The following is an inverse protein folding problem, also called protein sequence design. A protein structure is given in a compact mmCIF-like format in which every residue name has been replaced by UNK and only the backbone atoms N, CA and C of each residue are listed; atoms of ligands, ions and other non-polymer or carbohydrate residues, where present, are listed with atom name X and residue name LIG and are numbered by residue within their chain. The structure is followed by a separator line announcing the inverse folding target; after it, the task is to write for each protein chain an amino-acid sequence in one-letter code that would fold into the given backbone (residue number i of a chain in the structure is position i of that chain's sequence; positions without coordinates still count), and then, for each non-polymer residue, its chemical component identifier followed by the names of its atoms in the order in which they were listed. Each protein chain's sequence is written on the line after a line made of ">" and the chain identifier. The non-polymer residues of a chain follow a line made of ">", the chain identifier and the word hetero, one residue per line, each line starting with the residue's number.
data_IF_796955374133
#
_entry.id   IF_796955374133
#
_cell.length_a   1.000
_cell.length_b   1.000
_cell.length_c   1.000
_cell.angle_alpha   90.00
_cell.angle_beta   90.00
_cell.angle_gamma   90.00
#
_symmetry.space_group_name_H-M   'P 1'
#
loop_
_entity.id
_entity.type
_entity.pdbx_description
1 polymer ?
#
# COMPACT_ATOMS: atom_id res chain seq x y z
N UNK A 1 11.47 -89.70 23.81
CA UNK A 1 11.54 -87.95 23.40
C UNK A 1 10.83 -87.88 22.16
N UNK A 2 9.81 -86.63 21.86
CA UNK A 2 9.80 -86.52 20.55
C UNK A 2 10.28 -85.74 20.01
N UNK A 3 10.99 -85.93 18.38
CA UNK A 3 11.80 -85.38 17.78
C UNK A 3 10.79 -83.82 17.15
N UNK A 4 11.56 -82.52 17.50
CA UNK A 4 10.80 -81.78 16.43
C UNK A 4 11.12 -82.13 15.29
N UNK A 5 10.40 -81.42 14.36
CA UNK A 5 10.82 -81.57 12.84
C UNK A 5 11.32 -80.44 12.69
N UNK A 6 12.28 -80.53 11.61
CA UNK A 6 12.92 -79.21 11.25
C UNK A 6 11.81 -78.25 10.48
N UNK A 7 10.64 -78.33 9.81
CA UNK A 7 9.20 -77.76 9.63
C UNK A 7 9.05 -76.89 10.46
N UNK A 8 9.11 -77.57 11.55
CA UNK A 8 7.88 -77.15 12.74
C UNK A 8 9.52 -75.77 13.04
N UNK A 9 10.56 -75.93 13.42
CA UNK A 9 11.30 -75.15 13.75
C UNK A 9 11.24 -74.07 12.35
N UNK A 10 11.83 -74.54 11.15
CA UNK A 10 11.21 -73.12 10.24
C UNK A 10 9.68 -72.51 10.08
N UNK A 11 8.50 -72.73 10.62
CA UNK A 11 7.01 -72.20 10.74
C UNK A 11 7.61 -71.47 11.55
N UNK A 12 7.91 -71.46 12.79
CA UNK A 12 8.45 -70.36 13.94
C UNK A 12 9.29 -69.79 13.64
N UNK A 13 9.91 -70.13 12.84
CA UNK A 13 11.42 -68.65 12.53
C UNK A 13 10.27 -67.86 11.67
N UNK A 14 9.25 -68.31 10.85
CA UNK A 14 8.69 -67.37 9.39
C UNK A 14 7.60 -66.56 10.38
N UNK A 15 7.02 -67.35 11.24
CA UNK A 15 5.63 -66.77 12.51
C UNK A 15 6.39 -65.67 13.07
N UNK A 16 7.85 -65.86 13.11
CA UNK A 16 8.40 -64.71 14.25
C UNK A 16 8.68 -63.76 13.38
N UNK A 17 9.00 -63.78 12.20
CA UNK A 17 9.08 -62.44 11.26
C UNK A 17 8.34 -61.25 10.75
N UNK A 18 6.64 -61.62 10.86
CA UNK A 18 5.77 -60.92 11.25
C UNK A 18 5.41 -60.34 12.39
N UNK A 19 6.08 -60.95 13.83
CA UNK A 19 5.66 -59.85 15.08
C UNK A 19 6.52 -59.09 14.77
N UNK A 20 6.75 -58.28 14.45
CA UNK A 20 7.91 -57.00 14.75
C UNK A 20 7.82 -55.54 13.84
N UNK A 21 6.69 -55.33 12.73
CA UNK A 21 6.65 -54.30 11.98
C UNK A 21 5.83 -53.29 13.58
N UNK A 22 6.12 -52.42 13.92
CA UNK A 22 5.55 -51.44 14.59
C UNK A 22 5.07 -50.16 13.52
N UNK A 23 4.11 -50.38 12.86
CA UNK A 23 3.74 -49.80 11.81
C UNK A 23 3.68 -48.22 11.97
N UNK A 24 3.73 -47.40 12.01
CA UNK A 24 3.65 -45.99 12.62
C UNK A 24 2.31 -45.24 12.32
N UNK A 25 1.58 -45.52 13.54
CA UNK A 25 0.29 -45.36 13.40
C UNK A 25 -0.20 -43.47 13.91
N UNK A 26 -1.45 -43.07 13.69
CA UNK A 26 -1.52 -41.68 13.95
C UNK A 26 -1.46 -41.09 15.18
N UNK A 27 -1.49 -42.85 16.17
CA UNK A 27 -1.31 -41.88 17.78
C UNK A 27 0.48 -41.91 18.00
N UNK A 28 1.60 -42.72 17.33
CA UNK A 28 2.70 -42.09 17.18
C UNK A 28 3.61 -40.96 16.78
N UNK A 29 2.90 -40.36 15.57
CA UNK A 29 2.80 -39.38 14.77
C UNK A 29 2.61 -38.34 15.79
N UNK A 30 1.40 -38.05 15.95
CA UNK A 30 0.81 -36.78 17.28
C UNK A 30 1.60 -37.11 18.35
N UNK A 31 1.94 -37.79 19.30
CA UNK A 31 2.40 -37.77 20.30
C UNK A 31 4.19 -37.29 19.96
N UNK A 32 4.53 -37.61 18.93
CA UNK A 32 6.08 -37.43 18.84
C UNK A 32 6.23 -36.02 18.10
N UNK A 33 5.37 -35.94 17.43
CA UNK A 33 5.77 -34.41 16.93
C UNK A 33 4.72 -33.35 17.79
N UNK A 34 4.19 -33.66 19.04
CA UNK A 34 4.08 -32.44 19.87
C UNK A 34 4.99 -32.80 21.01
N UNK A 35 5.82 -33.67 21.55
CA UNK A 35 6.99 -33.56 21.99
C UNK A 35 8.02 -33.24 21.13
N UNK A 36 8.48 -33.07 20.30
CA UNK A 36 9.49 -32.82 19.38
C UNK A 36 8.99 -31.37 19.35
N UNK A 37 7.68 -30.60 19.22
CA UNK A 37 7.20 -29.23 19.13
C UNK A 37 7.35 -28.51 20.52
N UNK A 38 6.87 -29.13 21.64
CA UNK A 38 7.01 -28.81 22.99
C UNK A 38 8.53 -28.75 23.15
N UNK A 39 9.37 -29.41 22.67
CA UNK A 39 11.22 -29.39 23.54
C UNK A 39 11.53 -28.27 21.88
N UNK A 40 10.69 -27.51 20.94
CA UNK A 40 11.28 -26.46 19.95
C UNK A 40 12.30 -27.44 18.98
N UNK A 41 12.46 -29.17 18.71
CA UNK A 41 13.08 -29.38 18.16
C UNK A 41 12.76 -29.68 16.83
N UNK A 42 12.78 -28.51 15.97
CA UNK A 42 12.15 -28.06 14.47
C UNK A 42 13.15 -28.66 12.89
N UNK A 43 14.29 -29.00 13.82
CA UNK A 43 15.09 -29.97 12.44
C UNK A 43 14.38 -31.49 13.24
N UNK A 44 14.13 -32.10 14.17
CA UNK A 44 13.44 -33.17 13.97
C UNK A 44 12.00 -33.69 13.69
N UNK A 45 11.25 -32.29 14.21
CA UNK A 45 9.73 -32.31 13.42
C UNK A 45 9.37 -32.17 12.35
N UNK A 46 10.11 -31.35 11.46
CA UNK A 46 10.22 -31.27 10.18
C UNK A 46 10.37 -32.53 9.19
N UNK A 47 10.96 -33.11 9.53
CA UNK A 47 11.12 -34.39 8.43
C UNK A 47 9.90 -35.80 9.01
N UNK A 48 9.75 -35.63 10.41
CA UNK A 48 9.06 -36.13 11.02
C UNK A 48 7.75 -36.27 10.51
N UNK A 49 6.84 -34.95 10.89
CA UNK A 49 5.73 -34.31 10.18
C UNK A 49 5.57 -34.24 8.84
N UNK A 50 6.79 -34.64 7.54
CA UNK A 50 6.67 -34.84 6.36
C UNK A 50 6.03 -36.38 6.42
N UNK A 51 6.71 -37.18 7.34
CA UNK A 51 6.76 -38.49 6.77
C UNK A 51 5.28 -38.77 7.08
N UNK A 52 4.90 -38.54 8.21
CA UNK A 52 3.22 -38.17 7.95
C UNK A 52 2.67 -38.22 7.53
N UNK A 53 2.90 -37.07 6.78
CA UNK A 53 1.45 -36.16 5.62
C UNK A 53 2.65 -37.19 3.98
N UNK A 54 3.06 -37.82 4.24
CA UNK A 54 3.61 -39.08 2.93
C UNK A 54 2.49 -40.46 3.32
N UNK A 55 2.64 -40.79 4.64
CA UNK A 55 1.69 -41.82 5.15
C UNK A 55 0.09 -41.71 4.90
N UNK A 56 -0.34 -40.34 4.58
CA UNK A 56 -1.77 -39.94 4.52
C UNK A 56 -1.94 -38.95 5.39
N UNK A 57 -1.37 -38.99 6.92
CA UNK A 57 -2.24 -38.25 8.22
C UNK A 57 -1.91 -36.82 7.90
N UNK A 58 -3.01 -36.46 7.54
CA UNK A 58 -2.92 -34.84 6.91
C UNK A 58 -4.32 -34.31 7.84
N UNK A 59 -3.75 -33.32 8.88
CA UNK A 59 -4.65 -32.98 10.13
C UNK A 59 -4.10 -31.57 10.49
N UNK A 60 -4.83 -31.25 10.85
CA UNK A 60 -4.69 -29.37 11.68
C UNK A 60 -3.75 -28.86 12.59
N UNK A 61 -3.21 -30.04 13.48
CA UNK A 61 -2.19 -29.84 14.25
C UNK A 61 -0.85 -30.03 13.98
N UNK A 62 -0.93 -31.27 13.22
CA UNK A 62 0.52 -31.47 12.18
C UNK A 62 0.99 -30.35 11.52
N UNK A 63 -0.15 -30.07 10.84
CA UNK A 63 -0.39 -28.84 9.77
C UNK A 63 0.57 -27.70 10.56
N UNK A 64 -0.18 -27.46 11.12
CA UNK A 64 0.52 -26.46 12.56
C UNK A 64 1.82 -26.69 13.23
N UNK A 65 1.77 -27.81 13.65
CA UNK A 65 2.93 -28.46 14.10
C UNK A 65 4.58 -27.85 12.73
N UNK A 66 4.32 -27.98 12.28
CA UNK A 66 4.70 -28.40 10.34
C UNK A 66 5.68 -26.98 10.00
N UNK A 67 4.40 -26.08 9.96
CA UNK A 67 4.31 -24.74 9.81
C UNK A 67 5.46 -23.96 10.50
N UNK A 68 4.79 -24.06 11.95
CA UNK A 68 5.72 -22.96 12.85
C UNK A 68 7.06 -23.33 12.92
N UNK A 69 7.51 -25.40 12.60
CA UNK A 69 9.23 -25.87 12.42
C UNK A 69 9.77 -25.32 11.27
N UNK A 70 9.10 -24.62 10.36
CA UNK A 70 9.37 -24.09 8.85
C UNK A 70 10.05 -22.71 9.23
N UNK A 71 8.61 -21.46 9.71
CA UNK A 71 8.46 -20.56 10.51
C UNK A 71 9.88 -19.80 11.17
N UNK A 72 10.12 -21.15 12.19
CA UNK A 72 11.04 -20.79 12.97
C UNK A 72 12.32 -21.27 12.40
N UNK A 73 12.37 -22.21 11.46
CA UNK A 73 13.89 -22.16 10.74
C UNK A 73 14.08 -21.70 9.22
N UNK A 74 13.31 -20.14 9.55
CA UNK A 74 13.40 -19.11 8.25
C UNK A 74 12.93 -19.28 6.57
N UNK A 75 12.09 -20.79 7.11
CA UNK A 75 11.75 -20.94 5.42
C UNK A 75 10.59 -20.29 5.43
N UNK A 76 10.12 -19.14 5.43
CA UNK A 76 8.57 -19.03 5.54
C UNK A 76 7.62 -19.43 4.04
N UNK A 77 8.51 -19.41 2.98
CA UNK A 77 7.68 -20.23 1.07
C UNK A 77 7.54 -21.15 1.96
N UNK A 78 7.38 -22.18 2.57
CA UNK A 78 7.59 -24.01 3.30
C UNK A 78 6.52 -23.94 3.75
N UNK A 79 6.20 -22.48 5.10
CA UNK A 79 5.73 -22.20 6.09
C UNK A 79 4.18 -22.37 5.16
N UNK A 80 4.10 -21.17 4.50
CA UNK A 80 2.33 -21.20 4.18
C UNK A 80 1.79 -22.23 3.73
N UNK A 81 1.84 -22.81 2.75
CA UNK A 81 0.89 -23.64 2.27
C UNK A 81 1.00 -24.53 3.60
N UNK A 82 1.85 -24.83 4.74
CA UNK A 82 0.80 -25.57 5.92
C UNK A 82 -0.18 -24.95 6.34
N UNK A 83 0.28 -23.85 6.97
CA UNK A 83 -1.27 -23.05 7.46
C UNK A 83 -2.38 -22.27 6.31
N UNK A 84 -1.91 -22.61 5.05
CA UNK A 84 -2.92 -22.39 3.91
C UNK A 84 -4.23 -24.11 4.53
N UNK A 85 -3.29 -24.52 4.62
CA UNK A 85 -3.94 -26.25 5.19
C UNK A 85 -4.40 -26.49 6.38
N UNK A 86 -4.15 -25.78 7.49
CA UNK A 86 -4.56 -25.88 8.54
C UNK A 86 -5.75 -25.13 8.54
N UNK A 87 -5.82 -23.78 8.03
CA UNK A 87 -7.14 -22.70 7.70
C UNK A 87 -7.86 -23.96 6.83
N UNK A 88 -7.80 -25.01 6.40
CA UNK A 88 -8.77 -25.85 5.45
C UNK A 88 -9.15 -26.81 6.60
N UNK A 89 -8.59 -27.42 7.60
CA UNK A 89 -8.65 -27.88 8.74
C UNK A 89 -10.07 -26.74 9.68
N UNK A 90 -9.45 -25.80 9.48
CA UNK A 90 -10.23 -24.37 10.78
C UNK A 90 -10.24 -23.65 10.05
N UNK A 91 -10.87 -23.30 9.46
CA UNK A 91 -10.87 -21.85 8.79
C UNK A 91 -10.74 -20.59 9.99
N UNK A 92 -11.12 -20.60 10.81
CA UNK A 92 -11.36 -19.33 11.63
C UNK A 92 -10.50 -19.48 12.86
N UNK A 93 -9.13 -19.91 12.34
CA UNK A 93 -8.32 -20.31 13.69
C UNK A 93 -7.13 -19.03 13.85
N UNK A 94 -7.28 -18.27 14.75
CA UNK A 94 -6.06 -17.41 14.77
C UNK A 94 -5.04 -17.37 14.89
N UNK A 95 -4.58 -18.00 15.04
CA UNK A 95 -3.49 -18.50 15.33
C UNK A 95 -2.60 -18.98 13.79
N UNK A 96 -3.53 -20.06 13.54
CA UNK A 96 -3.10 -20.55 11.96
C UNK A 96 -3.17 -18.67 10.40
N UNK A 97 -4.08 -18.30 11.05
CA UNK A 97 -4.09 -16.70 10.38
C UNK A 97 -2.73 -15.84 10.71
N UNK A 98 -2.31 -15.73 11.95
CA UNK A 98 -1.72 -14.66 12.34
C UNK A 98 0.34 -15.27 12.08
N UNK A 99 0.03 -16.29 11.99
CA UNK A 99 1.45 -17.39 11.48
C UNK A 99 1.37 -17.63 10.07
N UNK A 100 0.64 -17.67 9.17
CA UNK A 100 0.23 -17.54 7.72
C UNK A 100 0.38 -16.02 7.21
N UNK A 101 -0.02 -14.64 8.17
CA UNK A 101 0.34 -13.65 7.78
C UNK A 101 1.36 -12.85 7.92
N UNK A 102 2.19 -13.07 8.99
CA UNK A 102 3.45 -13.10 9.32
C UNK A 102 4.70 -14.51 7.96
N UNK A 103 4.01 -15.26 7.85
CA UNK A 103 5.04 -16.26 6.84
C UNK A 103 4.66 -15.42 5.35
N UNK A 104 3.89 -14.91 4.71
CA UNK A 104 3.47 -14.08 3.69
C UNK A 104 4.75 -12.98 3.14
N UNK A 105 4.55 -11.70 4.73
CA UNK A 105 5.29 -10.91 4.91
C UNK A 105 6.89 -11.88 4.84
N UNK A 106 7.40 -12.20 5.51
CA UNK A 106 8.92 -12.96 5.22
C UNK A 106 9.20 -13.72 4.17
N UNK A 107 8.09 -13.75 3.42
CA UNK A 107 8.80 -14.64 1.70
C UNK A 107 8.67 -13.62 0.99
N UNK A 108 8.64 -11.85 1.31
CA UNK A 108 8.20 -11.14 0.54
C UNK A 108 6.72 -10.83 -0.50
N UNK A 109 5.60 -11.37 0.19
CA UNK A 109 4.45 -11.65 -0.58
C UNK A 109 3.31 -10.60 0.18
N UNK A 110 4.01 -9.25 0.17
CA UNK A 110 3.14 -7.96 1.05
C UNK A 110 1.99 -7.61 0.87
N UNK A 111 1.42 -7.58 -0.47
CA UNK A 111 0.21 -7.51 -1.19
C UNK A 111 -0.84 -9.04 -0.47
N UNK A 112 0.09 -10.06 -1.28
CA UNK A 112 -1.05 -11.23 -0.29
C UNK A 112 -1.17 -11.69 1.12
N UNK A 113 -0.68 -10.67 1.80
CA UNK A 113 -0.14 -10.47 3.38
C UNK A 113 -1.41 -9.64 3.78
N UNK A 114 -1.66 -8.48 3.02
CA UNK A 114 -2.63 -7.54 2.63
C UNK A 114 -3.94 -7.72 2.71
N UNK A 115 -3.70 -8.64 1.37
CA UNK A 115 -5.38 -9.07 0.92
C UNK A 115 -6.13 -10.44 1.91
N UNK A 116 -4.72 -11.10 2.27
CA UNK A 116 -5.12 -12.41 3.56
C UNK A 116 -6.07 -11.29 4.70
N UNK A 117 -5.17 -10.49 5.15
CA UNK A 117 -5.55 -9.81 6.53
C UNK A 117 -6.92 -8.96 6.42
N UNK A 118 -7.24 -8.01 4.99
CA UNK A 118 -8.41 -7.67 5.46
C UNK A 118 -9.26 -8.94 5.03
N UNK A 119 -9.37 -10.06 4.24
CA UNK A 119 -10.01 -11.22 4.15
C UNK A 119 -10.60 -11.71 5.80
N UNK A 120 -9.61 -11.91 6.39
CA UNK A 120 -9.51 -12.52 7.63
C UNK A 120 -9.73 -12.11 8.86
N UNK A 121 -9.83 -10.75 9.26
CA UNK A 121 -10.09 -9.25 10.26
C UNK A 121 -11.64 -9.57 9.93
N UNK A 122 -12.47 -9.74 8.62
CA UNK A 122 -13.55 -9.45 8.47
C UNK A 122 -14.52 -10.53 9.02
N UNK A 123 -14.34 -11.93 8.80
CA UNK A 123 -14.19 -12.99 9.45
C UNK A 123 -14.61 -13.32 11.48
N UNK A 124 -13.10 -12.65 11.98
CA UNK A 124 -13.25 -13.11 13.18
C UNK A 124 -13.90 -11.52 13.96
N UNK A 125 -14.34 -11.23 13.21
CA UNK A 125 -15.13 -10.23 14.08
C UNK A 125 -14.86 -9.01 15.14
N UNK A 126 -13.35 -8.73 14.81
CA UNK A 126 -12.10 -7.99 14.73
C UNK A 126 -12.25 -6.80 14.24
N UNK A 127 -12.71 -5.74 15.06
CA UNK A 127 -13.29 -4.03 14.48
C UNK A 127 -12.24 -4.24 13.27
N UNK A 128 -12.76 -3.16 12.31
CA UNK A 128 -12.33 -3.02 11.21
C UNK A 128 -11.36 -1.46 11.42
N UNK A 129 -9.81 -1.93 11.15
CA UNK A 129 -9.18 -0.68 10.77
C UNK A 129 -9.31 0.57 10.98
N UNK A 130 -9.66 1.29 12.34
CA UNK A 130 -10.06 2.94 12.82
C UNK A 130 -9.45 3.83 12.30
N UNK A 131 -9.73 4.58 11.37
CA UNK A 131 -9.96 5.51 10.18
C UNK A 131 -8.37 6.52 10.40
N UNK A 132 -7.50 6.57 9.59
CA UNK A 132 -6.19 7.39 10.09
C UNK A 132 -6.97 8.48 10.22
N UNK A 133 -5.91 9.76 10.69
CA UNK A 133 -5.85 11.03 10.49
C UNK A 133 -4.29 11.44 10.62
N UNK A 134 -3.92 12.16 9.18
CA UNK A 134 -2.56 12.14 8.71
C UNK A 134 -2.47 13.32 8.72
N UNK A 135 -1.64 14.16 9.52
CA UNK A 135 -1.07 15.45 9.55
C UNK A 135 0.00 15.59 8.51
N UNK A 136 0.22 16.66 7.18
CA UNK A 136 1.25 16.79 6.26
C UNK A 136 1.72 18.20 6.03
N UNK A 137 2.63 18.86 6.07
CA UNK A 137 3.04 19.92 5.69
C UNK A 137 4.47 19.81 4.77
N UNK A 138 4.38 20.52 3.62
CA UNK A 138 5.89 20.69 2.76
C UNK A 138 5.81 22.22 2.47
N UNK A 139 7.35 22.11 1.85
CA UNK A 139 7.70 23.23 1.54
C UNK A 139 8.79 23.15 0.38
N UNK A 140 8.53 23.79 -0.21
CA UNK A 140 9.08 23.37 -1.89
C UNK A 140 9.79 25.09 -2.11
N UNK A 141 11.14 25.14 -2.23
CA UNK A 141 11.79 26.75 -3.12
C UNK A 141 12.47 26.53 -4.03
N UNK A 142 11.91 26.92 -5.45
CA UNK A 142 12.94 26.86 -6.91
C UNK A 142 13.56 27.99 -7.08
N UNK A 143 14.74 28.41 -7.00
CA UNK A 143 15.77 29.24 -7.81
C UNK A 143 15.49 30.03 -9.22
N UNK A 144 15.91 30.89 -9.43
CA UNK A 144 15.67 31.89 -10.88
C UNK A 144 17.65 32.08 -11.06
N UNK A 145 17.70 31.49 -12.27
CA UNK A 145 19.05 31.61 -12.93
C UNK A 145 18.92 32.92 -13.16
N UNK A 146 18.48 33.97 -12.73
CA UNK A 146 18.73 35.70 -13.07
C UNK A 146 18.21 36.02 -14.65
N UNK A 147 17.64 35.17 -15.58
CA UNK A 147 17.79 35.72 -17.11
C UNK A 147 16.87 35.65 -17.72
N UNK A 148 15.96 35.28 -17.15
CA UNK A 148 14.37 35.60 -16.92
C UNK A 148 13.44 36.27 -16.31
N UNK A 149 12.17 36.56 -16.55
CA UNK A 149 11.19 38.10 -15.91
C UNK A 149 11.10 37.06 -14.47
N UNK A 150 10.82 36.04 -14.71
CA UNK A 150 10.40 34.82 -13.97
C UNK A 150 11.57 34.86 -12.60
N UNK A 151 11.16 35.13 -11.65
CA UNK A 151 11.91 34.65 -10.33
C UNK A 151 11.91 33.58 -9.67
N UNK A 152 12.36 33.33 -8.41
CA UNK A 152 11.91 32.43 -7.32
C UNK A 152 10.58 32.18 -6.85
N UNK A 153 10.10 30.91 -6.96
CA UNK A 153 8.93 30.02 -6.36
C UNK A 153 9.24 29.69 -5.14
N UNK A 154 8.19 30.28 -4.45
CA UNK A 154 8.07 29.35 -2.91
C UNK A 154 6.70 29.11 -3.09
N UNK A 155 6.71 27.88 -2.32
CA UNK A 155 5.05 27.19 -2.02
C UNK A 155 5.81 26.42 -0.84
N UNK A 156 4.18 26.57 -0.60
CA UNK A 156 3.83 26.10 1.08
C UNK A 156 2.75 25.28 1.73
N UNK A 157 2.64 24.14 1.54
CA UNK A 157 1.22 23.21 2.00
C UNK A 157 0.93 23.03 2.85
N UNK A 158 0.51 22.86 3.99
CA UNK A 158 -0.71 22.28 5.20
C UNK A 158 -1.96 21.66 5.26
N UNK A 159 -1.75 20.08 5.30
CA UNK A 159 -3.08 19.40 5.09
C UNK A 159 -3.25 18.38 6.17
N UNK A 160 -4.59 17.92 6.44
CA UNK A 160 -5.18 17.08 7.22
C UNK A 160 -6.00 16.13 5.78
N UNK A 161 -5.55 14.71 6.33
CA UNK A 161 -6.20 13.44 5.68
C UNK A 161 -6.92 12.69 6.44
N UNK A 162 -8.18 11.82 6.25
CA UNK A 162 -8.95 11.14 7.22
C UNK A 162 -9.19 10.12 6.19
N UNK A 163 -8.19 8.71 6.00
CA UNK A 163 -8.72 7.88 5.96
C UNK A 163 -9.76 6.79 6.24
N UNK A 164 -11.02 7.13 5.89
CA UNK A 164 -12.37 6.25 6.59
C UNK A 164 -12.25 4.66 6.47
N UNK A 165 -11.46 3.97 6.71
CA UNK A 165 -11.72 2.53 6.25
C UNK A 165 -10.76 2.65 5.30
N UNK A 166 -10.28 0.99 4.83
CA UNK A 166 -9.71 1.08 3.57
C UNK A 166 -10.14 1.34 2.18
N UNK A 167 -11.22 2.57 1.81
CA UNK A 167 -11.53 2.84 0.86
C UNK A 167 -12.18 4.11 0.66
N UNK A 168 -12.35 5.34 1.74
CA UNK A 168 -12.61 6.28 1.22
C UNK A 168 -11.65 7.01 2.57
N UNK A 169 -11.04 7.75 0.79
CA UNK A 169 -9.99 8.90 1.58
C UNK A 169 -10.82 9.94 1.40
N UNK A 170 -10.30 11.14 2.47
CA UNK A 170 -10.35 12.83 2.48
C UNK A 170 -9.61 13.53 3.11
N UNK A 171 -9.26 14.36 2.57
CA UNK A 171 -8.66 15.44 2.96
C UNK A 171 -8.82 17.37 2.15
N UNK A 172 -8.48 17.90 3.48
CA UNK A 172 -8.44 19.14 3.04
C UNK A 172 -6.54 19.34 3.00
N UNK A 173 -6.49 20.72 2.55
CA UNK A 173 -4.87 21.37 2.30
C UNK A 173 -4.91 22.78 1.79
N UNK A 174 -4.62 23.27 3.10
CA UNK A 174 -4.35 24.99 2.51
C UNK A 174 -2.85 24.95 1.73
N UNK A 175 -3.17 25.33 0.98
CA UNK A 175 -1.23 25.58 0.28
C UNK A 175 -1.46 27.12 -0.57
N UNK A 176 -0.06 27.86 -0.09
CA UNK A 176 0.04 29.54 -0.66
C UNK A 176 1.84 29.45 -1.20
N UNK A 177 1.64 30.02 -2.20
CA UNK A 177 2.42 29.82 -3.66
C UNK A 177 2.82 31.39 -4.08
N UNK A 178 4.27 32.07 -3.56
CA UNK A 178 4.98 33.26 -4.17
C UNK A 178 5.49 32.84 -4.81
N UNK A 179 5.29 33.75 -6.10
CA UNK A 179 6.15 34.04 -7.33
C UNK A 179 6.81 35.13 -7.53
N UNK A 180 7.97 35.03 -7.32
CA UNK A 180 8.71 36.53 -7.65
C UNK A 180 8.59 36.78 -8.84
N UNK A 181 8.89 38.14 -9.44
CA UNK A 181 9.27 38.45 -11.13
C UNK A 181 9.76 40.07 -10.79
N UNK A 182 10.44 40.10 -12.11
CA UNK A 182 10.85 41.44 -12.16
C UNK A 182 10.22 42.11 -13.53
N UNK A 183 9.62 43.08 -13.84
CA UNK A 183 9.53 43.85 -14.71
C UNK A 183 10.56 44.58 -15.19
N UNK A 184 10.90 44.81 -16.77
CA UNK A 184 11.97 45.51 -17.43
C UNK A 184 11.28 46.87 -18.07
N UNK A 185 10.97 47.89 -17.77
CA UNK A 185 11.23 49.08 -18.08
C UNK A 185 11.89 49.70 -18.49
N UNK A 186 11.78 49.84 -19.89
CA UNK A 186 12.42 50.50 -20.65
C UNK A 186 12.11 52.32 -21.00
N UNK A 187 12.65 53.11 -20.97
CA UNK A 187 12.35 54.67 -21.17
C UNK A 187 13.36 55.37 -21.80
N UNK A 188 12.96 55.69 -22.92
CA UNK A 188 13.35 56.45 -24.28
C UNK A 188 13.79 57.77 -23.51
N UNK A 189 14.64 58.87 -23.26
CA UNK A 189 14.62 59.86 -22.38
C UNK A 189 15.07 60.75 -23.99
N UNK A 190 14.50 61.85 -24.42
CA UNK A 190 15.25 62.70 -25.40
C UNK A 190 16.13 63.66 -25.31
N UNK A 191 17.01 63.27 -26.47
CA UNK A 191 18.53 63.97 -26.40
C UNK A 191 18.52 65.07 -25.77
N UNK A 192 18.86 65.55 -24.34
CA UNK A 192 19.24 66.64 -23.33
C UNK A 192 19.73 68.07 -24.08
N UNK A 193 20.44 67.98 -25.52
CA UNK A 193 20.78 68.76 -26.16
C UNK A 193 19.83 69.27 -27.30
N UNK A 194 18.95 68.32 -27.66
CA UNK A 194 18.16 68.28 -28.84
C UNK A 194 18.99 67.50 -30.13
N UNK A 195 19.86 67.23 -29.96
CA UNK A 195 20.59 66.36 -31.13
C UNK A 195 21.44 65.12 -31.01
N UNK A 196 20.71 64.08 -30.68
CA UNK A 196 21.54 63.07 -30.17
C UNK A 196 20.44 61.78 -30.44
N UNK A 197 21.03 60.32 -30.85
CA UNK A 197 19.87 59.57 -30.33
C UNK A 197 19.26 59.48 -29.13
N UNK A 198 17.76 59.21 -28.92
CA UNK A 198 17.35 59.04 -27.51
C UNK A 198 18.18 58.21 -26.81
N UNK A 199 18.03 59.01 -25.57
CA UNK A 199 18.96 58.01 -23.90
C UNK A 199 18.19 56.89 -23.69
N UNK A 200 17.95 55.14 -24.14
CA UNK A 200 18.08 54.34 -23.47
C UNK A 200 18.08 54.18 -22.19
N UNK A 201 16.74 54.36 -21.12
CA UNK A 201 16.90 53.86 -19.48
C UNK A 201 16.57 52.94 -19.38
N UNK A 202 16.96 51.71 -18.65
CA UNK A 202 15.88 50.88 -18.10
C UNK A 202 16.06 50.35 -16.64
N UNK A 203 15.01 50.31 -15.88
CA UNK A 203 15.00 50.36 -15.11
C UNK A 203 13.96 48.38 -14.40
N UNK A 204 14.63 48.03 -12.95
CA UNK A 204 14.25 46.71 -13.22
C UNK A 204 13.02 47.24 -12.03
N UNK A 205 11.96 46.70 -12.29
CA UNK A 205 11.00 46.63 -11.13
C UNK A 205 10.88 45.26 -10.22
N UNK A 206 11.03 44.90 -9.49
CA UNK A 206 10.51 43.61 -8.86
C UNK A 206 9.19 44.28 -7.98
N UNK A 207 8.32 42.69 -8.47
CA UNK A 207 7.19 42.75 -8.11
C UNK A 207 6.87 41.05 -7.49
N UNK A 208 5.83 40.85 -7.05
CA UNK A 208 5.35 39.14 -6.83
C UNK A 208 3.96 38.56 -6.64
N UNK A 209 3.83 37.77 -6.98
CA UNK A 209 2.13 37.49 -7.35
C UNK A 209 1.85 36.23 -6.35
N UNK A 210 0.94 36.07 -5.04
CA UNK A 210 0.75 35.62 -4.20
C UNK A 210 -0.25 34.82 -3.96
N UNK A 211 -0.74 33.58 -4.27
CA UNK A 211 -1.78 32.73 -4.27
C UNK A 211 -2.10 31.80 -3.46
N UNK A 212 -3.20 31.92 -2.92
CA UNK A 212 -3.82 30.97 -2.11
C UNK A 212 -4.96 30.20 -2.24
N UNK A 213 -4.49 28.71 -1.86
CA UNK A 213 -5.50 27.54 -2.34
C UNK A 213 -6.00 27.24 -1.26
N UNK A 214 -7.28 26.52 -1.07
CA UNK A 214 -7.62 25.80 -0.10
C UNK A 214 -8.50 24.82 -1.08
N UNK A 215 -7.97 23.21 -0.68
CA UNK A 215 -8.33 22.74 -1.56
C UNK A 215 -8.76 21.21 -0.59
N UNK A 216 -9.75 20.61 -1.29
CA UNK A 216 -10.76 19.28 -0.34
C UNK A 216 -10.65 18.50 -1.47
N UNK A 217 -10.21 17.05 -1.13
CA UNK A 217 -10.46 15.59 -2.17
C UNK A 217 -11.40 15.29 -1.04
N UNK A 218 -11.82 14.41 -2.33
CA UNK A 218 -12.67 13.15 -1.74
C UNK A 218 -12.10 11.90 -2.11
N UNK A 219 -12.16 10.73 -2.00
CA UNK A 219 -11.44 9.54 -3.18
C UNK A 219 -12.15 8.58 -2.64
N UNK A 220 -12.73 7.84 -3.28
CA UNK A 220 -13.58 6.05 -2.94
C UNK A 220 -13.04 5.39 -3.90
N UNK A 221 -12.18 4.05 -3.22
CA UNK A 221 -11.72 3.06 -4.09
C UNK A 221 -13.10 2.01 -4.57
N UNK A 222 -13.32 1.82 -5.66
CA UNK A 222 -14.11 0.95 -5.96
C UNK A 222 -12.90 -0.57 -6.11
N UNK A 223 -14.85 -1.09 -6.49
CA UNK A 223 -14.05 -2.79 -6.56
C UNK A 223 -13.20 -2.80 -7.88
N UNK A 224 -12.15 -3.92 -8.59
CA UNK A 224 -11.59 -4.28 -9.84
C UNK A 224 -10.75 -3.19 -10.11
N UNK A 225 -10.21 -2.24 -9.40
CA UNK A 225 -9.11 -1.01 -9.64
C UNK A 225 -9.93 0.15 -10.35
N UNK A 226 -11.08 0.62 -9.92
CA UNK A 226 -11.92 1.41 -10.13
C UNK A 226 -12.00 2.26 -9.02
N UNK A 227 -11.52 3.88 -9.31
CA UNK A 227 -11.65 4.85 -8.36
C UNK A 227 -13.01 5.83 -8.76
N UNK A 228 -14.12 6.33 -7.80
CA UNK A 228 -14.47 7.67 -7.66
C UNK A 228 -13.60 8.62 -7.22
N UNK A 229 -13.92 10.15 -7.87
CA UNK A 229 -13.41 11.13 -6.89
C UNK A 229 -14.01 11.89 -7.12
N UNK A 230 -13.42 13.27 -6.40
CA UNK A 230 -14.02 15.07 -6.25
C UNK A 230 -13.23 15.43 -5.23
N UNK A 231 -12.99 16.67 -6.30
CA UNK A 231 -11.52 17.17 -6.00
C UNK A 231 -13.09 19.32 -5.90
N UNK A 232 -12.28 19.83 -4.90
CA UNK A 232 -13.11 21.09 -4.56
C UNK A 232 -11.48 22.22 -4.91
N UNK A 233 -11.42 23.29 -5.50
CA UNK A 233 -10.63 24.01 -5.35
C UNK A 233 -11.04 25.52 -4.91
N UNK A 234 -10.80 26.15 -3.94
CA UNK A 234 -11.01 27.61 -4.03
C UNK A 234 -9.57 28.04 -4.18
N UNK A 235 -9.39 29.09 -4.82
CA UNK A 235 -7.96 29.81 -5.59
C UNK A 235 -8.89 31.11 -4.99
N UNK A 236 -7.85 31.90 -4.17
CA UNK A 236 -7.51 33.40 -3.46
C UNK A 236 -6.10 33.90 -4.57
N UNK A 237 -6.65 34.78 -5.19
CA UNK A 237 -4.96 35.57 -5.89
C UNK A 237 -4.55 37.05 -6.21
N UNK A 238 -3.86 37.19 -5.49
CA UNK A 238 -3.67 38.79 -4.94
C UNK A 238 -2.18 39.11 -6.21
N UNK A 239 -2.48 40.57 -6.66
CA UNK A 239 -1.39 41.09 -7.16
C UNK A 239 -1.18 42.18 -7.22
N UNK A 240 -0.41 43.51 -7.64
CA UNK A 240 -0.39 44.84 -7.69
C UNK A 240 -1.53 45.65 -8.16
N UNK A 241 -1.97 45.07 -9.39
CA UNK A 241 -3.13 45.54 -10.17
C UNK A 241 -4.81 44.97 -10.10
N UNK A 242 -4.46 43.50 -9.87
CA UNK A 242 -5.94 42.69 -9.74
C UNK A 242 -6.12 42.13 -8.39
N UNK A 243 -6.15 41.53 -8.02
CA UNK A 243 -7.25 40.78 -6.53
C UNK A 243 -8.53 39.72 -7.34
N UNK A 244 -7.69 38.41 -7.39
CA UNK A 244 -9.71 37.63 -8.14
C UNK A 244 -10.08 36.81 -7.71
N UNK A 245 -11.09 35.66 -7.44
CA UNK A 245 -11.38 34.79 -6.73
C UNK A 245 -11.66 33.61 -7.99
N UNK A 246 -10.98 32.07 -7.67
CA UNK A 246 -11.90 31.30 -8.14
C UNK A 246 -12.61 30.37 -7.70
N UNK A 247 -13.79 29.63 -7.90
CA UNK A 247 -13.84 28.35 -6.97
C UNK A 247 -13.96 26.79 -8.25
N UNK A 248 -13.42 26.14 -8.28
CA UNK A 248 -13.15 25.18 -8.83
C UNK A 248 -13.60 23.83 -8.59
N UNK A 249 -14.89 22.93 -9.26
CA UNK A 249 -15.45 22.01 -8.96
C UNK A 249 -15.30 20.67 -10.00
N UNK A 250 -14.12 19.41 -9.65
CA UNK A 250 -14.03 18.59 -10.41
C UNK A 250 -14.74 17.32 -9.85
N UNK A 251 -15.40 16.19 -10.43
CA UNK A 251 -15.72 15.16 -10.60
C UNK A 251 -15.10 14.29 -11.47
N UNK A 252 -14.88 12.66 -10.89
CA UNK A 252 -14.09 11.84 -11.52
C UNK A 252 -14.73 10.48 -10.84
N UNK A 253 -14.57 9.40 -12.49
CA UNK A 253 -14.05 8.34 -12.31
C UNK A 253 -12.62 8.05 -12.88
N UNK A 254 -11.93 7.30 -12.02
CA UNK A 254 -10.62 6.57 -12.79
C UNK A 254 -10.38 5.16 -12.83
N UNK A 255 -9.77 4.66 -13.64
CA UNK A 255 -9.40 2.89 -13.62
C UNK A 255 -7.91 2.83 -13.77
N UNK A 256 -7.42 2.11 -12.64
CA UNK A 256 -6.08 2.02 -12.82
C UNK A 256 -5.82 0.59 -13.48
N UNK A 257 -4.94 0.32 -14.01
CA UNK A 257 -4.23 -0.74 -15.32
C UNK A 257 -3.08 -0.56 -14.87
N UNK A 258 -2.44 -1.94 -15.22
CA UNK A 258 -1.11 -2.19 -14.46
C UNK A 258 0.09 -1.20 -14.73
N UNK A 259 0.25 -0.52 -15.84
CA UNK A 259 1.22 0.54 -16.99
C UNK A 259 0.15 1.69 -17.05
N UNK A 260 -1.06 1.70 -17.18
CA UNK A 260 -1.68 3.34 -17.16
C UNK A 260 -2.84 3.57 -15.94
N UNK A 261 -3.51 4.73 -15.58
CA UNK A 261 -4.38 5.33 -15.06
C UNK A 261 -5.51 6.16 -16.02
N UNK A 262 -6.16 5.28 -16.76
CA UNK A 262 -7.48 6.24 -17.63
C UNK A 262 -8.05 6.71 -16.46
N UNK A 263 -8.54 8.20 -16.79
CA UNK A 263 -9.14 9.08 -15.54
C UNK A 263 -9.74 9.92 -16.47
N UNK A 264 -11.30 9.92 -16.32
CA UNK A 264 -12.26 10.42 -16.65
C UNK A 264 -13.17 11.60 -16.06
N UNK A 265 -13.07 12.70 -16.41
CA UNK A 265 -14.13 13.59 -15.58
C UNK A 265 -14.92 14.88 -16.01
N UNK A 266 -15.47 15.23 -15.18
CA UNK A 266 -16.46 16.78 -15.68
C UNK A 266 -15.85 17.70 -14.46
N UNK A 267 -15.71 19.03 -14.99
CA UNK A 267 -14.86 19.92 -14.23
C UNK A 267 -15.58 21.10 -14.46
N UNK A 268 -16.36 22.14 -13.38
CA UNK A 268 -16.68 23.57 -13.56
C UNK A 268 -16.22 24.76 -12.60
N UNK A 269 -15.58 25.90 -13.74
CA UNK A 269 -15.14 27.12 -12.21
C UNK A 269 -16.07 28.13 -12.86
N UNK A 270 -15.97 28.60 -11.47
CA UNK A 270 -16.68 29.76 -11.44
C UNK A 270 -15.65 30.93 -11.13
N UNK A 271 -15.46 32.08 -12.14
CA UNK A 271 -14.72 33.64 -11.92
C UNK A 271 -15.65 33.86 -11.32
N UNK A 272 -15.25 35.00 -10.46
CA UNK A 272 -15.97 36.12 -9.42
C UNK A 272 -16.45 37.40 -10.61
N UNK A 273 -14.77 37.60 -11.38
CA UNK A 273 -14.88 38.99 -11.85
C UNK A 273 -15.41 39.03 -13.78
N UNK A 274 -14.89 37.87 -14.08
CA UNK A 274 -15.67 37.19 -15.57
C UNK A 274 -16.86 36.70 -15.60
N UNK A 275 -17.76 36.39 -15.18
CA UNK A 275 -18.68 35.34 -14.93
C UNK A 275 -18.71 34.42 -15.97
N UNK A 276 -17.63 33.74 -15.76
CA UNK A 276 -17.34 33.16 -17.20
C UNK A 276 -17.63 31.37 -16.23
N UNK A 277 -18.29 30.37 -16.89
CA UNK A 277 -19.00 29.28 -16.77
C UNK A 277 -18.22 28.32 -17.85
N UNK A 278 -16.97 27.77 -17.03
CA UNK A 278 -16.63 26.51 -17.92
C UNK A 278 -16.96 25.06 -17.41
N UNK A 279 -16.80 24.43 -18.45
CA UNK A 279 -16.91 22.85 -18.19
C UNK A 279 -16.19 22.39 -19.08
N UNK A 280 -15.17 21.70 -18.63
CA UNK A 280 -14.04 20.96 -18.36
C UNK A 280 -14.75 19.45 -18.61
N UNK A 281 -14.23 18.87 -19.86
CA UNK A 281 -13.43 16.84 -20.04
C UNK A 281 -12.39 16.90 -19.83
N UNK A 282 -11.95 16.12 -19.14
CA UNK A 282 -10.40 15.96 -18.60
C UNK A 282 -10.16 14.64 -18.93
N UNK A 283 -9.11 13.77 -20.07
CA UNK A 283 -9.08 12.43 -20.53
C UNK A 283 -7.14 12.22 -19.85
N UNK A 284 -6.54 11.39 -18.91
CA UNK A 284 -5.62 11.39 -18.50
C UNK A 284 -5.07 9.98 -18.69
N UNK A 285 -4.48 9.56 -18.86
CA UNK A 285 -3.75 7.96 -19.73
C UNK A 285 -2.40 7.69 -18.96
#
# INVERSE_FOLDING_TARGET
>A
MKKLSLSTLFLLIWLGSLAGQSERDFTFYEDSTLSLYQQARWDQLAPLAREALQEGFDYYYLRMRLGIAYFETRRPQRAIPQFYRALRHNTDDPVAGEYLYYSLLYAGRADEARLFADAFSVKEGRQPHSGTLDLFANATYKWSDGRTEVGNLEDYSLGIRHSLGRRLTFSHTYECLRQHFVETIVTEEPPGNGNGPPVVATEERPYHFDQQFYRINAQLQLKRGWQAGFTFNYAWVQSEDHDFEEQYYFGYLSKQLPALQLKAGLGHSNFHDTYQRQLGFDLTY
#
